data_IF_007811577524
#
_entry.id   IF_007811577524
#
_cell.length_a   1.000
_cell.length_b   1.000
_cell.length_c   1.000
_cell.angle_alpha   90.00
_cell.angle_beta   90.00
_cell.angle_gamma   90.00
#
_symmetry.space_group_name_H-M   'P 1'
#
loop_
_entity.id
_entity.type
_entity.pdbx_description
1 polymer ?
2 non-polymer ?
3 non-polymer ?
4 non-polymer ?
5 water ?
#
# COMPACT_ATOMS: atom_id res chain seq x y z
N UNK A 1 19.33 3.20 -13.45
CA UNK A 1 19.86 1.84 -13.51
C UNK A 1 20.69 1.53 -12.27
N UNK A 2 21.99 1.82 -12.34
CA UNK A 2 22.89 1.62 -11.22
C UNK A 2 22.81 2.74 -10.19
N UNK A 3 21.81 3.62 -10.29
CA UNK A 3 21.65 4.73 -9.37
C UNK A 3 20.36 4.65 -8.56
N UNK A 4 19.53 3.63 -8.78
CA UNK A 4 18.27 3.47 -8.07
C UNK A 4 18.33 2.36 -7.02
N UNK A 5 19.53 2.08 -6.51
CA UNK A 5 19.71 1.00 -5.54
C UNK A 5 19.66 1.54 -4.11
N UNK A 6 19.31 0.66 -3.18
CA UNK A 6 19.38 0.93 -1.75
C UNK A 6 20.65 0.27 -1.24
N UNK A 7 21.63 1.09 -0.84
CA UNK A 7 22.97 0.63 -0.51
C UNK A 7 23.20 0.64 0.99
N UNK A 8 23.61 -0.51 1.54
CA UNK A 8 24.06 -0.61 2.91
C UNK A 8 25.59 -0.68 2.86
N UNK A 9 26.22 0.49 2.88
CA UNK A 9 27.66 0.60 2.69
C UNK A 9 28.40 0.01 3.90
N UNK A 10 29.39 -0.84 3.61
CA UNK A 10 30.18 -1.46 4.67
C UNK A 10 31.43 -0.65 4.94
N UNK A 11 31.75 -0.35 6.20
CA UNK A 11 33.00 0.33 6.51
C UNK A 11 34.19 -0.55 6.14
N UNK A 12 35.19 0.07 5.50
CA UNK A 12 36.35 -0.64 4.96
C UNK A 12 35.90 -1.78 4.05
N UNK A 13 35.17 -1.40 3.00
CA UNK A 13 34.59 -2.38 2.08
C UNK A 13 35.69 -3.11 1.32
N UNK A 14 35.61 -4.44 1.32
CA UNK A 14 36.46 -5.27 0.48
C UNK A 14 35.71 -5.93 -0.67
N UNK A 15 34.39 -6.09 -0.55
CA UNK A 15 33.56 -6.63 -1.60
C UNK A 15 32.20 -5.94 -1.58
N UNK A 16 31.53 -5.97 -2.73
CA UNK A 16 30.22 -5.36 -2.87
C UNK A 16 29.33 -6.28 -3.70
N UNK A 17 28.17 -6.61 -3.17
CA UNK A 17 27.24 -7.51 -3.83
C UNK A 17 25.98 -6.74 -4.22
N UNK A 18 25.30 -7.23 -5.24
CA UNK A 18 24.02 -6.70 -5.69
C UNK A 18 22.96 -7.77 -5.51
N UNK A 19 21.91 -7.44 -4.75
CA UNK A 19 20.91 -8.41 -4.33
C UNK A 19 19.56 -8.01 -4.89
N UNK A 20 18.99 -8.86 -5.75
CA UNK A 20 17.59 -8.75 -6.12
C UNK A 20 16.75 -9.38 -5.02
N UNK A 21 15.83 -8.61 -4.45
CA UNK A 21 15.12 -9.02 -3.25
C UNK A 21 13.61 -8.95 -3.44
N UNK A 22 12.89 -9.63 -2.55
CA UNK A 22 11.44 -9.58 -2.48
C UNK A 22 11.06 -9.56 -1.01
N UNK A 23 10.29 -8.55 -0.60
CA UNK A 23 9.97 -8.37 0.81
C UNK A 23 9.11 -9.50 1.35
N UNK A 24 8.44 -10.27 0.49
CA UNK A 24 7.62 -11.39 0.93
C UNK A 24 8.40 -12.69 1.03
N UNK A 25 9.63 -12.73 0.52
CA UNK A 25 10.43 -13.95 0.57
C UNK A 25 11.05 -14.11 1.96
N UNK A 26 10.88 -15.30 2.54
CA UNK A 26 11.37 -15.52 3.89
C UNK A 26 12.90 -15.47 3.99
N UNK A 27 13.60 -15.79 2.91
CA UNK A 27 15.05 -15.74 2.93
C UNK A 27 15.61 -14.37 2.59
N UNK A 28 14.82 -13.51 1.95
CA UNK A 28 15.22 -12.11 1.83
C UNK A 28 15.10 -11.40 3.17
N UNK A 29 14.12 -11.79 3.99
CA UNK A 29 14.03 -11.27 5.35
C UNK A 29 15.21 -11.76 6.17
N UNK A 30 15.55 -13.04 6.04
CA UNK A 30 16.73 -13.57 6.71
C UNK A 30 17.99 -12.84 6.27
N UNK A 31 18.09 -12.55 4.97
CA UNK A 31 19.26 -11.82 4.46
C UNK A 31 19.33 -10.41 5.02
N UNK A 32 18.18 -9.71 5.06
CA UNK A 32 18.19 -8.34 5.56
C UNK A 32 18.48 -8.29 7.05
N UNK A 33 18.10 -9.32 7.80
CA UNK A 33 18.42 -9.39 9.22
C UNK A 33 19.90 -9.61 9.47
N UNK A 34 20.68 -9.87 8.42
CA UNK A 34 22.12 -10.14 8.55
C UNK A 34 22.96 -9.07 7.86
N UNK A 35 22.38 -7.90 7.59
CA UNK A 35 23.13 -6.84 6.92
C UNK A 35 24.30 -6.38 7.78
N UNK A 36 24.10 -6.32 9.10
CA UNK A 36 25.19 -5.93 9.98
C UNK A 36 26.32 -6.95 9.96
N UNK A 37 25.97 -8.23 9.85
CA UNK A 37 26.99 -9.27 9.73
C UNK A 37 27.75 -9.16 8.41
N UNK A 38 27.05 -8.81 7.33
CA UNK A 38 27.72 -8.62 6.04
C UNK A 38 28.67 -7.44 6.11
N UNK A 39 28.22 -6.30 6.65
CA UNK A 39 29.06 -5.12 6.71
C UNK A 39 30.26 -5.34 7.61
N UNK A 40 30.08 -6.10 8.70
CA UNK A 40 31.19 -6.33 9.63
C UNK A 40 32.32 -7.11 8.98
N UNK A 41 32.01 -7.94 7.99
CA UNK A 41 33.02 -8.66 7.23
C UNK A 41 33.47 -7.89 6.00
N UNK A 42 33.06 -6.63 5.85
CA UNK A 42 33.49 -5.82 4.73
C UNK A 42 32.71 -6.06 3.46
N UNK A 43 31.44 -6.45 3.56
CA UNK A 43 30.61 -6.74 2.40
C UNK A 43 29.53 -5.65 2.30
N UNK A 44 29.57 -4.88 1.22
CA UNK A 44 28.52 -3.90 0.93
C UNK A 44 27.38 -4.60 0.20
N UNK A 45 26.15 -4.34 0.65
CA UNK A 45 24.95 -4.91 0.07
C UNK A 45 24.16 -3.80 -0.61
N UNK A 46 23.80 -4.03 -1.88
CA UNK A 46 23.02 -3.07 -2.66
C UNK A 46 21.76 -3.77 -3.14
N UNK A 47 20.60 -3.23 -2.77
CA UNK A 47 19.33 -3.90 -3.02
C UNK A 47 18.70 -3.44 -4.32
N UNK A 48 18.14 -4.40 -5.06
CA UNK A 48 17.31 -4.14 -6.22
C UNK A 48 15.98 -4.87 -6.03
N UNK A 49 14.89 -4.19 -6.34
CA UNK A 49 13.57 -4.78 -6.15
C UNK A 49 13.29 -5.84 -7.20
N UNK A 50 12.64 -6.92 -6.78
CA UNK A 50 12.16 -7.96 -7.70
C UNK A 50 10.97 -8.65 -7.07
N UNK A 51 9.79 -8.06 -7.18
CA UNK A 51 8.57 -8.73 -6.69
C UNK A 51 8.22 -9.92 -7.56
N UNK A 52 8.23 -11.11 -6.95
CA UNK A 52 7.92 -12.33 -7.70
C UNK A 52 6.49 -12.33 -8.21
N UNK A 53 5.60 -11.55 -7.60
CA UNK A 53 4.26 -11.38 -8.14
C UNK A 53 4.31 -10.80 -9.55
N UNK A 54 5.22 -9.86 -9.77
CA UNK A 54 5.26 -9.11 -11.01
C UNK A 54 5.45 -7.64 -10.73
N UNK A 55 5.78 -6.86 -11.76
CA UNK A 55 6.06 -5.43 -11.56
C UNK A 55 4.84 -4.56 -11.31
N UNK A 56 3.62 -5.12 -11.32
CA UNK A 56 2.43 -4.31 -11.14
C UNK A 56 1.50 -4.82 -10.04
N UNK A 57 1.84 -5.92 -9.37
CA UNK A 57 0.97 -6.46 -8.34
C UNK A 57 0.99 -5.66 -7.04
N UNK A 58 0.47 -6.25 -5.97
CA UNK A 58 0.41 -5.56 -4.69
C UNK A 58 1.77 -5.53 -4.00
N UNK A 59 2.61 -6.55 -4.23
CA UNK A 59 3.95 -6.55 -3.66
C UNK A 59 4.79 -5.44 -4.27
N UNK A 60 4.64 -5.20 -5.58
CA UNK A 60 5.38 -4.13 -6.22
C UNK A 60 4.99 -2.77 -5.67
N UNK A 61 3.73 -2.59 -5.30
CA UNK A 61 3.29 -1.32 -4.71
C UNK A 61 3.86 -1.14 -3.31
N UNK A 62 4.01 -2.23 -2.55
CA UNK A 62 4.63 -2.13 -1.23
C UNK A 62 6.10 -1.80 -1.32
N UNK A 63 6.81 -2.41 -2.28
CA UNK A 63 8.22 -2.12 -2.48
C UNK A 63 8.40 -0.74 -3.09
N UNK A 64 7.40 -0.29 -3.85
CA UNK A 64 7.42 1.08 -4.34
C UNK A 64 7.29 2.08 -3.22
N UNK A 65 6.47 1.76 -2.20
CA UNK A 65 6.35 2.63 -1.04
C UNK A 65 7.64 2.66 -0.23
N UNK A 66 8.41 1.56 -0.26
CA UNK A 66 9.69 1.54 0.43
C UNK A 66 10.68 2.48 -0.25
N UNK A 67 10.81 2.36 -1.56
CA UNK A 67 11.70 3.25 -2.31
C UNK A 67 11.26 4.70 -2.26
N UNK A 68 9.98 4.95 -1.97
CA UNK A 68 9.43 6.30 -1.91
C UNK A 68 9.24 6.81 -0.49
N UNK A 69 9.76 6.11 0.50
CA UNK A 69 9.72 6.61 1.87
C UNK A 69 10.85 7.59 2.13
N UNK A 70 10.65 8.45 3.13
CA UNK A 70 11.69 9.40 3.51
C UNK A 70 12.93 8.68 4.02
N UNK A 71 12.77 7.48 4.57
CA UNK A 71 13.88 6.64 5.02
C UNK A 71 13.65 5.25 4.46
N UNK A 72 14.10 4.98 3.24
CA UNK A 72 13.88 3.65 2.65
C UNK A 72 14.57 2.53 3.41
N UNK A 73 15.68 2.80 4.08
CA UNK A 73 16.35 1.77 4.86
C UNK A 73 15.48 1.30 6.01
N UNK A 74 14.87 2.24 6.73
CA UNK A 74 13.96 1.87 7.81
C UNK A 74 12.68 1.26 7.27
N UNK A 75 12.24 1.70 6.09
CA UNK A 75 11.02 1.14 5.50
C UNK A 75 11.23 -0.31 5.09
N UNK A 76 12.42 -0.65 4.60
CA UNK A 76 12.74 -2.01 4.22
C UNK A 76 12.73 -2.94 5.43
N UNK A 77 13.29 -2.46 6.54
CA UNK A 77 13.34 -3.26 7.76
C UNK A 77 11.95 -3.46 8.35
N UNK A 78 11.13 -2.40 8.38
CA UNK A 78 9.79 -2.53 8.93
C UNK A 78 8.92 -3.43 8.08
N UNK A 79 9.20 -3.52 6.78
CA UNK A 79 8.39 -4.37 5.90
C UNK A 79 8.84 -5.83 5.95
N UNK A 80 10.15 -6.06 6.04
CA UNK A 80 10.67 -7.42 6.03
C UNK A 80 10.61 -8.06 7.42
N UNK A 81 11.32 -7.46 8.39
CA UNK A 81 11.45 -8.09 9.69
C UNK A 81 10.20 -7.91 10.56
N UNK A 82 9.39 -6.89 10.28
CA UNK A 82 8.23 -6.60 11.11
C UNK A 82 6.89 -6.82 10.40
N UNK A 83 6.91 -7.03 9.08
CA UNK A 83 5.69 -7.23 8.30
C UNK A 83 4.71 -6.08 8.45
N UNK A 84 5.24 -4.86 8.56
CA UNK A 84 4.43 -3.67 8.68
C UNK A 84 4.12 -3.11 7.30
N UNK A 85 2.91 -2.54 7.16
CA UNK A 85 2.50 -1.93 5.91
C UNK A 85 3.20 -0.59 5.75
N UNK A 86 3.82 -0.38 4.58
CA UNK A 86 4.57 0.82 4.28
C UNK A 86 3.73 1.74 3.42
N UNK A 87 3.67 3.01 3.80
CA UNK A 87 2.95 4.04 3.04
C UNK A 87 3.97 4.99 2.43
N UNK A 88 3.79 5.30 1.15
CA UNK A 88 4.72 6.16 0.44
C UNK A 88 4.66 7.59 0.97
N UNK A 89 5.82 8.17 1.24
CA UNK A 89 5.90 9.56 1.67
C UNK A 89 6.06 10.52 0.51
N UNK A 90 6.58 10.06 -0.62
CA UNK A 90 6.70 10.85 -1.84
C UNK A 90 5.74 10.29 -2.90
N UNK A 91 5.72 10.95 -4.05
CA UNK A 91 4.88 10.50 -5.15
C UNK A 91 5.26 9.07 -5.56
N UNK A 92 4.36 8.12 -5.29
CA UNK A 92 4.66 6.72 -5.56
C UNK A 92 4.76 6.44 -7.05
N UNK A 93 4.26 7.34 -7.90
CA UNK A 93 4.40 7.16 -9.34
C UNK A 93 5.86 7.16 -9.77
N UNK A 94 6.71 7.90 -9.04
CA UNK A 94 8.15 7.87 -9.34
C UNK A 94 8.74 6.50 -9.08
N UNK A 95 8.36 5.88 -7.96
CA UNK A 95 8.98 4.62 -7.56
C UNK A 95 8.35 3.42 -8.25
N UNK A 96 7.06 3.49 -8.59
CA UNK A 96 6.43 2.41 -9.35
C UNK A 96 7.14 2.19 -10.68
N UNK A 97 7.66 3.25 -11.29
CA UNK A 97 8.48 3.11 -12.49
C UNK A 97 9.81 2.43 -12.17
N UNK A 98 10.42 2.79 -11.05
CA UNK A 98 11.70 2.18 -10.66
C UNK A 98 11.54 0.70 -10.37
N UNK A 99 10.46 0.32 -9.68
CA UNK A 99 10.22 -1.09 -9.40
C UNK A 99 10.06 -1.88 -10.68
N UNK A 100 9.32 -1.31 -11.65
CA UNK A 100 9.14 -1.99 -12.93
C UNK A 100 10.45 -2.09 -13.69
N UNK A 101 11.31 -1.07 -13.60
CA UNK A 101 12.62 -1.14 -14.23
C UNK A 101 13.50 -2.17 -13.55
N UNK A 102 13.41 -2.28 -12.22
CA UNK A 102 14.19 -3.27 -11.51
C UNK A 102 13.78 -4.69 -11.91
N UNK A 103 12.47 -4.92 -12.04
CA UNK A 103 12.00 -6.24 -12.45
C UNK A 103 12.46 -6.57 -13.86
N UNK A 104 12.46 -5.58 -14.75
CA UNK A 104 12.86 -5.79 -16.13
C UNK A 104 14.35 -6.11 -16.22
N UNK A 105 15.13 -5.53 -15.29
CA UNK A 105 16.55 -5.84 -15.22
C UNK A 105 16.76 -7.27 -14.74
N UNK A 106 16.06 -7.67 -13.67
CA UNK A 106 16.18 -9.03 -13.18
C UNK A 106 15.72 -10.06 -14.19
N UNK A 107 14.68 -9.72 -14.96
CA UNK A 107 14.24 -10.60 -16.04
C UNK A 107 15.26 -10.63 -17.18
N UNK A 108 15.93 -9.50 -17.43
CA UNK A 108 16.96 -9.47 -18.45
C UNK A 108 18.17 -10.29 -18.04
N UNK A 109 18.54 -10.25 -16.75
CA UNK A 109 19.64 -11.06 -16.25
C UNK A 109 19.27 -12.53 -16.09
N UNK A 110 17.97 -12.84 -16.06
CA UNK A 110 17.54 -14.22 -16.01
C UNK A 110 17.53 -14.86 -14.64
N UNK A 111 17.29 -14.08 -13.59
CA UNK A 111 17.20 -14.65 -12.25
C UNK A 111 15.93 -15.50 -12.15
N UNK A 112 15.99 -16.52 -11.30
CA UNK A 112 14.90 -17.48 -11.16
C UNK A 112 14.61 -17.74 -9.68
N UNK A 113 14.46 -16.68 -8.92
CA UNK A 113 14.17 -16.77 -7.50
C UNK A 113 14.90 -15.69 -6.72
N UNK A 114 14.43 -15.46 -5.50
CA UNK A 114 15.00 -14.47 -4.60
C UNK A 114 15.50 -15.12 -3.32
N UNK A 115 16.57 -14.59 -2.71
CA UNK A 115 17.37 -13.44 -3.14
C UNK A 115 18.38 -13.80 -4.22
N UNK A 116 18.53 -12.96 -5.24
CA UNK A 116 19.50 -13.16 -6.31
C UNK A 116 20.72 -12.30 -6.01
N UNK A 117 21.81 -12.93 -5.57
CA UNK A 117 23.02 -12.23 -5.17
C UNK A 117 24.02 -12.28 -6.31
N UNK A 118 24.43 -11.11 -6.79
CA UNK A 118 25.42 -11.00 -7.85
C UNK A 118 26.74 -10.51 -7.25
N UNK A 119 27.82 -11.22 -7.57
CA UNK A 119 29.15 -10.93 -7.06
C UNK A 119 29.83 -9.88 -7.92
N UNK A 120 30.91 -9.25 -7.43
CA UNK A 120 31.58 -8.21 -8.24
C UNK A 120 32.02 -8.70 -9.61
N UNK A 121 32.47 -9.94 -9.73
CA UNK A 121 32.93 -10.46 -11.02
C UNK A 121 31.78 -10.81 -11.96
N UNK A 122 30.53 -10.71 -11.50
CA UNK A 122 29.38 -11.02 -12.31
C UNK A 122 28.71 -12.34 -11.98
N UNK A 123 29.41 -13.25 -11.30
CA UNK A 123 28.82 -14.53 -10.94
C UNK A 123 27.71 -14.34 -9.93
N UNK A 124 26.86 -15.36 -9.82
CA UNK A 124 25.66 -15.28 -9.01
C UNK A 124 25.56 -16.40 -7.97
N UNK A 125 25.15 -16.04 -6.76
CA UNK A 125 24.83 -17.01 -5.72
C UNK A 125 23.32 -17.25 -5.74
N UNK A 126 22.94 -18.52 -5.82
CA UNK A 126 21.53 -18.85 -5.98
C UNK A 126 20.73 -18.86 -4.71
N UNK A 127 20.82 -17.80 -3.93
CA UNK A 127 20.01 -17.67 -2.73
C UNK A 127 20.81 -17.09 -1.58
N UNK A 128 20.23 -17.17 -0.39
CA UNK A 128 20.84 -16.59 0.79
C UNK A 128 22.01 -17.44 1.28
N UNK A 129 23.05 -16.76 1.76
CA UNK A 129 24.18 -17.37 2.44
C UNK A 129 24.56 -16.47 3.60
N UNK A 130 24.86 -17.03 4.77
CA UNK A 130 25.30 -16.20 5.89
C UNK A 130 26.59 -15.48 5.57
N UNK A 131 26.87 -14.44 6.36
CA UNK A 131 28.05 -13.62 6.11
C UNK A 131 29.35 -14.42 6.05
N UNK A 132 29.64 -15.36 6.96
CA UNK A 132 30.90 -16.12 6.81
C UNK A 132 30.99 -16.90 5.52
N UNK A 133 29.93 -17.64 5.17
CA UNK A 133 29.97 -18.45 3.96
C UNK A 133 29.97 -17.59 2.70
N UNK A 134 29.30 -16.45 2.74
CA UNK A 134 29.33 -15.53 1.59
C UNK A 134 30.71 -14.93 1.41
N UNK A 135 31.39 -14.62 2.52
CA UNK A 135 32.76 -14.12 2.43
C UNK A 135 33.69 -15.17 1.83
N UNK A 136 33.50 -16.44 2.20
CA UNK A 136 34.30 -17.51 1.62
C UNK A 136 34.02 -17.65 0.13
N UNK A 137 32.76 -17.46 -0.29
CA UNK A 137 32.43 -17.53 -1.70
C UNK A 137 33.07 -16.38 -2.48
N UNK A 138 33.13 -15.20 -1.87
CA UNK A 138 33.75 -14.05 -2.54
C UNK A 138 35.26 -14.23 -2.66
N UNK A 139 35.92 -14.70 -1.59
CA UNK A 139 37.36 -14.88 -1.65
C UNK A 139 37.76 -15.96 -2.65
N UNK A 140 36.90 -16.95 -2.88
CA UNK A 140 37.20 -17.99 -3.84
C UNK A 140 36.97 -17.55 -5.28
N UNK A 141 36.20 -16.49 -5.50
CA UNK A 141 35.88 -16.00 -6.84
C UNK A 141 36.52 -14.66 -7.16
N UNK A 142 36.60 -13.75 -6.21
CA UNK A 142 37.20 -12.44 -6.43
C UNK A 142 38.61 -12.39 -5.83
N UNK B 1 -16.95 8.72 14.05
CA UNK B 1 -17.53 9.97 14.53
C UNK B 1 -18.33 10.67 13.42
N UNK B 2 -18.83 11.86 13.75
CA UNK B 2 -19.65 12.64 12.83
C UNK B 2 -18.94 13.88 12.31
N UNK B 3 -17.63 14.01 12.58
CA UNK B 3 -16.83 15.10 12.06
C UNK B 3 -15.64 14.62 11.23
N UNK B 4 -15.47 13.31 11.08
CA UNK B 4 -14.40 12.73 10.26
C UNK B 4 -14.94 12.13 8.97
N UNK B 5 -16.18 12.42 8.62
CA UNK B 5 -16.79 11.89 7.41
C UNK B 5 -16.43 12.73 6.19
N UNK B 6 -16.36 12.08 5.04
CA UNK B 6 -16.19 12.76 3.76
C UNK B 6 -17.58 12.94 3.16
N UNK B 7 -18.06 14.18 3.11
CA UNK B 7 -19.44 14.48 2.78
C UNK B 7 -19.53 15.05 1.36
N UNK B 8 -20.39 14.44 0.55
CA UNK B 8 -20.75 14.96 -0.77
C UNK B 8 -22.16 15.54 -0.64
N UNK B 9 -22.22 16.82 -0.31
CA UNK B 9 -23.51 17.46 -0.05
C UNK B 9 -24.33 17.57 -1.32
N UNK B 10 -25.61 17.25 -1.21
CA UNK B 10 -26.51 17.37 -2.34
C UNK B 10 -27.20 18.72 -2.32
N UNK B 11 -27.17 19.48 -3.42
CA UNK B 11 -27.93 20.74 -3.47
C UNK B 11 -29.42 20.46 -3.30
N UNK B 12 -30.05 21.24 -2.43
CA UNK B 12 -31.44 21.02 -2.04
C UNK B 12 -31.64 19.60 -1.53
N UNK B 13 -30.91 19.30 -0.46
CA UNK B 13 -30.90 17.95 0.11
C UNK B 13 -32.25 17.59 0.69
N UNK B 14 -32.74 16.40 0.36
CA UNK B 14 -33.94 15.86 1.00
C UNK B 14 -33.66 14.64 1.85
N UNK B 15 -32.57 13.91 1.57
CA UNK B 15 -32.16 12.77 2.39
C UNK B 15 -30.64 12.74 2.46
N UNK B 16 -30.14 12.19 3.57
CA UNK B 16 -28.71 12.05 3.79
C UNK B 16 -28.42 10.63 4.24
N UNK B 17 -27.48 9.97 3.58
CA UNK B 17 -27.12 8.60 3.88
C UNK B 17 -25.66 8.55 4.34
N UNK B 18 -25.35 7.54 5.14
CA UNK B 18 -23.99 7.29 5.61
C UNK B 18 -23.52 5.96 5.04
N UNK B 19 -22.37 5.98 4.36
CA UNK B 19 -21.89 4.82 3.60
C UNK B 19 -20.55 4.40 4.18
N UNK B 20 -20.50 3.20 4.76
CA UNK B 20 -19.23 2.55 5.09
C UNK B 20 -18.69 1.92 3.82
N UNK B 21 -17.53 2.40 3.36
CA UNK B 21 -17.01 2.03 2.05
C UNK B 21 -15.64 1.37 2.17
N UNK B 22 -15.25 0.71 1.08
CA UNK B 22 -13.94 0.10 0.93
C UNK B 22 -13.50 0.31 -0.51
N UNK B 23 -12.33 0.92 -0.70
CA UNK B 23 -11.86 1.24 -2.04
C UNK B 23 -11.58 0.00 -2.87
N UNK B 24 -11.38 -1.16 -2.24
CA UNK B 24 -11.15 -2.40 -2.95
C UNK B 24 -12.43 -3.17 -3.24
N UNK B 25 -13.59 -2.58 -2.96
CA UNK B 25 -14.87 -3.22 -3.22
C UNK B 25 -15.40 -2.75 -4.58
N UNK B 26 -15.78 -3.71 -5.42
CA UNK B 26 -16.21 -3.36 -6.77
C UNK B 26 -17.47 -2.52 -6.79
N UNK B 27 -18.39 -2.78 -5.85
CA UNK B 27 -19.64 -2.04 -5.79
C UNK B 27 -19.52 -0.74 -5.00
N UNK B 28 -18.48 -0.58 -4.18
CA UNK B 28 -18.19 0.73 -3.62
C UNK B 28 -17.65 1.68 -4.70
N UNK B 29 -16.94 1.14 -5.69
CA UNK B 29 -16.47 1.97 -6.79
C UNK B 29 -17.64 2.42 -7.65
N UNK B 30 -18.59 1.52 -7.93
CA UNK B 30 -19.76 1.89 -8.70
C UNK B 30 -20.63 2.89 -7.95
N UNK B 31 -20.68 2.78 -6.63
CA UNK B 31 -21.44 3.74 -5.84
C UNK B 31 -20.84 5.15 -5.95
N UNK B 32 -19.51 5.23 -5.90
CA UNK B 32 -18.86 6.54 -5.97
C UNK B 32 -18.95 7.14 -7.37
N UNK B 33 -18.93 6.29 -8.41
CA UNK B 33 -19.13 6.78 -9.77
C UNK B 33 -20.55 7.27 -10.01
N UNK B 34 -21.48 6.96 -9.11
CA UNK B 34 -22.86 7.43 -9.21
C UNK B 34 -23.18 8.54 -8.22
N UNK B 35 -22.16 9.18 -7.64
CA UNK B 35 -22.37 10.20 -6.62
C UNK B 35 -23.20 11.36 -7.19
N UNK B 36 -22.89 11.78 -8.42
CA UNK B 36 -23.68 12.84 -9.04
C UNK B 36 -25.13 12.42 -9.21
N UNK B 37 -25.37 11.14 -9.52
CA UNK B 37 -26.73 10.65 -9.66
C UNK B 37 -27.49 10.73 -8.34
N UNK B 38 -26.80 10.46 -7.23
CA UNK B 38 -27.43 10.58 -5.92
C UNK B 38 -27.73 12.03 -5.59
N UNK B 39 -26.76 12.92 -5.82
CA UNK B 39 -26.95 14.34 -5.49
C UNK B 39 -28.05 14.96 -6.34
N UNK B 40 -28.16 14.56 -7.60
CA UNK B 40 -29.20 15.10 -8.47
C UNK B 40 -30.59 14.74 -8.00
N UNK B 41 -30.74 13.69 -7.19
CA UNK B 41 -32.01 13.33 -6.59
C UNK B 41 -32.13 13.83 -5.15
N UNK B 42 -31.24 14.71 -4.72
CA UNK B 42 -31.31 15.28 -3.39
C UNK B 42 -30.78 14.40 -2.28
N UNK B 43 -29.89 13.46 -2.59
CA UNK B 43 -29.36 12.51 -1.62
C UNK B 43 -27.93 12.91 -1.29
N UNK B 44 -27.71 13.26 -0.02
CA UNK B 44 -26.37 13.54 0.47
C UNK B 44 -25.68 12.24 0.86
N UNK B 45 -24.42 12.08 0.44
CA UNK B 45 -23.64 10.88 0.71
C UNK B 45 -22.49 11.27 1.62
N UNK B 46 -22.43 10.66 2.81
CA UNK B 46 -21.36 10.87 3.77
C UNK B 46 -20.60 9.56 3.94
N UNK B 47 -19.29 9.60 3.71
CA UNK B 47 -18.47 8.40 3.66
C UNK B 47 -17.79 8.13 5.00
N UNK B 48 -17.81 6.87 5.42
CA UNK B 48 -17.05 6.39 6.56
C UNK B 48 -16.19 5.22 6.09
N UNK B 49 -14.94 5.21 6.54
CA UNK B 49 -14.01 4.17 6.12
C UNK B 49 -14.33 2.85 6.81
N UNK B 50 -14.20 1.75 6.06
CA UNK B 50 -14.35 0.41 6.62
C UNK B 50 -13.54 -0.57 5.78
N UNK B 51 -12.23 -0.63 6.00
CA UNK B 51 -11.41 -1.64 5.32
C UNK B 51 -11.78 -3.04 5.81
N UNK B 52 -12.28 -3.88 4.90
CA UNK B 52 -12.71 -5.21 5.28
C UNK B 52 -11.55 -6.06 5.81
N UNK B 53 -10.33 -5.77 5.35
CA UNK B 53 -9.17 -6.49 5.87
C UNK B 53 -8.94 -6.18 7.36
N UNK B 54 -9.27 -4.97 7.79
CA UNK B 54 -9.01 -4.54 9.14
C UNK B 54 -8.29 -3.22 9.17
N UNK B 55 -8.24 -2.58 10.33
CA UNK B 55 -7.60 -1.26 10.46
C UNK B 55 -6.09 -1.31 10.65
N UNK B 56 -5.41 -2.09 9.82
CA UNK B 56 -3.95 -2.21 9.92
C UNK B 56 -3.32 -2.49 8.57
N UNK B 57 -4.02 -3.24 7.72
CA UNK B 57 -3.46 -3.65 6.44
C UNK B 57 -3.24 -2.50 5.49
N UNK B 58 -2.95 -2.87 4.23
CA UNK B 58 -2.66 -1.88 3.21
C UNK B 58 -3.89 -1.04 2.88
N UNK B 59 -5.08 -1.65 2.87
CA UNK B 59 -6.29 -0.90 2.54
C UNK B 59 -6.53 0.19 3.58
N UNK B 60 -6.33 -0.13 4.87
CA UNK B 60 -6.54 0.87 5.91
C UNK B 60 -5.59 2.04 5.78
N UNK B 61 -4.35 1.79 5.35
CA UNK B 61 -3.38 2.87 5.18
C UNK B 61 -3.63 3.67 3.91
N UNK B 62 -4.14 3.03 2.86
CA UNK B 62 -4.49 3.76 1.65
C UNK B 62 -5.68 4.67 1.90
N UNK B 63 -6.67 4.20 2.65
CA UNK B 63 -7.81 5.03 3.01
C UNK B 63 -7.38 6.09 4.01
N UNK B 64 -6.35 5.79 4.80
CA UNK B 64 -5.77 6.80 5.68
C UNK B 64 -5.10 7.90 4.87
N UNK B 65 -4.44 7.52 3.76
CA UNK B 65 -3.84 8.53 2.89
C UNK B 65 -4.89 9.37 2.20
N UNK B 66 -6.05 8.78 1.90
CA UNK B 66 -7.15 9.56 1.31
C UNK B 66 -7.65 10.61 2.29
N UNK B 67 -7.91 10.20 3.53
CA UNK B 67 -8.37 11.13 4.55
C UNK B 67 -7.32 12.18 4.90
N UNK B 68 -6.04 11.89 4.64
CA UNK B 68 -4.95 12.81 4.96
C UNK B 68 -4.47 13.59 3.75
N UNK B 69 -5.16 13.48 2.61
CA UNK B 69 -4.79 14.26 1.44
C UNK B 69 -5.30 15.70 1.59
N UNK B 70 -4.65 16.62 0.87
CA UNK B 70 -5.10 18.00 0.84
C UNK B 70 -6.47 18.14 0.20
N UNK B 71 -6.89 17.17 -0.60
CA UNK B 71 -8.23 17.14 -1.18
C UNK B 71 -8.71 15.69 -1.12
N UNK B 72 -9.32 15.29 0.00
CA UNK B 72 -9.75 13.88 0.12
C UNK B 72 -10.78 13.48 -0.91
N UNK B 73 -11.56 14.43 -1.43
CA UNK B 73 -12.52 14.09 -2.50
C UNK B 73 -11.80 13.70 -3.77
N UNK B 74 -10.72 14.41 -4.13
CA UNK B 74 -9.95 14.04 -5.30
C UNK B 74 -9.15 12.76 -5.07
N UNK B 75 -8.71 12.52 -3.83
CA UNK B 75 -7.97 11.30 -3.54
C UNK B 75 -8.87 10.08 -3.60
N UNK B 76 -10.11 10.21 -3.10
CA UNK B 76 -11.09 9.13 -3.15
C UNK B 76 -11.45 8.80 -4.59
N UNK B 77 -11.58 9.85 -5.41
CA UNK B 77 -11.89 9.65 -6.82
C UNK B 77 -10.74 9.00 -7.55
N UNK B 78 -9.50 9.35 -7.19
CA UNK B 78 -8.34 8.72 -7.81
C UNK B 78 -8.17 7.28 -7.34
N UNK B 79 -8.56 6.97 -6.10
CA UNK B 79 -8.37 5.63 -5.58
C UNK B 79 -9.45 4.67 -6.06
N UNK B 80 -10.71 5.13 -6.11
CA UNK B 80 -11.80 4.28 -6.54
C UNK B 80 -11.91 4.23 -8.06
N UNK B 81 -12.08 5.39 -8.69
CA UNK B 81 -12.30 5.42 -10.14
C UNK B 81 -11.01 5.08 -10.88
N UNK B 82 -9.96 5.87 -10.65
CA UNK B 82 -8.70 5.70 -11.35
C UNK B 82 -7.88 4.52 -10.83
N UNK B 83 -8.19 4.00 -9.65
CA UNK B 83 -7.54 2.80 -9.11
C UNK B 83 -6.04 2.99 -8.98
N UNK B 84 -5.62 4.18 -8.56
CA UNK B 84 -4.22 4.47 -8.29
C UNK B 84 -3.98 4.55 -6.78
N UNK B 85 -2.80 4.11 -6.36
CA UNK B 85 -2.47 4.13 -4.95
C UNK B 85 -2.19 5.56 -4.50
N UNK B 86 -2.77 5.96 -3.38
CA UNK B 86 -2.72 7.34 -2.91
C UNK B 86 -1.52 7.53 -1.99
N UNK B 87 -0.81 8.63 -2.17
CA UNK B 87 0.32 9.01 -1.34
C UNK B 87 -0.12 10.00 -0.28
N UNK B 88 0.31 9.78 0.96
CA UNK B 88 -0.02 10.68 2.05
C UNK B 88 0.58 12.06 1.82
N UNK B 89 -0.27 13.08 1.82
CA UNK B 89 0.20 14.45 1.67
C UNK B 89 0.68 15.03 2.98
N UNK B 90 0.06 14.64 4.09
CA UNK B 90 0.47 15.07 5.43
C UNK B 90 0.90 13.84 6.23
N UNK B 91 1.08 14.02 7.53
CA UNK B 91 1.43 12.91 8.40
C UNK B 91 0.24 11.98 8.54
N UNK B 92 0.42 10.71 8.14
CA UNK B 92 -0.68 9.76 8.10
C UNK B 92 -1.05 9.21 9.47
N UNK B 93 -0.29 9.55 10.51
CA UNK B 93 -0.55 8.97 11.83
C UNK B 93 -1.90 9.42 12.37
N UNK B 94 -2.28 10.68 12.13
CA UNK B 94 -3.55 11.17 12.65
C UNK B 94 -4.74 10.55 11.92
N UNK B 95 -4.58 10.23 10.64
CA UNK B 95 -5.67 9.63 9.88
C UNK B 95 -5.80 8.14 10.14
N UNK B 96 -4.69 7.47 10.47
CA UNK B 96 -4.77 6.05 10.82
C UNK B 96 -5.62 5.82 12.05
N UNK B 97 -5.62 6.78 12.98
CA UNK B 97 -6.53 6.70 14.12
C UNK B 97 -7.98 6.85 13.68
N UNK B 98 -8.24 7.72 12.72
CA UNK B 98 -9.60 7.90 12.22
C UNK B 98 -10.10 6.64 11.52
N UNK B 99 -9.27 6.03 10.67
CA UNK B 99 -9.65 4.79 10.01
C UNK B 99 -9.91 3.70 11.05
N UNK B 100 -9.12 3.68 12.12
CA UNK B 100 -9.33 2.69 13.18
C UNK B 100 -10.62 2.95 13.94
N UNK B 101 -10.93 4.23 14.19
CA UNK B 101 -12.19 4.54 14.87
C UNK B 101 -13.39 4.25 13.97
N UNK B 102 -13.26 4.51 12.66
CA UNK B 102 -14.34 4.20 11.74
C UNK B 102 -14.61 2.71 11.68
N UNK B 103 -13.56 1.90 11.72
CA UNK B 103 -13.75 0.45 11.68
C UNK B 103 -14.44 -0.05 12.95
N UNK B 104 -14.04 0.48 14.11
CA UNK B 104 -14.66 0.10 15.37
C UNK B 104 -16.13 0.48 15.39
N UNK B 105 -16.45 1.64 14.82
CA UNK B 105 -17.85 2.05 14.71
C UNK B 105 -18.64 1.09 13.83
N UNK B 106 -18.08 0.74 12.67
CA UNK B 106 -18.75 -0.20 11.80
C UNK B 106 -18.86 -1.59 12.39
N UNK B 107 -17.82 -2.02 13.11
CA UNK B 107 -17.87 -3.32 13.77
C UNK B 107 -18.91 -3.34 14.88
N UNK B 108 -19.05 -2.23 15.62
CA UNK B 108 -20.09 -2.15 16.64
C UNK B 108 -21.47 -2.08 16.00
N UNK B 109 -21.59 -1.48 14.82
CA UNK B 109 -22.86 -1.47 14.11
C UNK B 109 -23.18 -2.80 13.45
N UNK B 110 -22.23 -3.74 13.44
CA UNK B 110 -22.50 -5.07 12.92
C UNK B 110 -22.65 -5.15 11.42
N UNK B 111 -21.98 -4.27 10.68
CA UNK B 111 -22.03 -4.35 9.22
C UNK B 111 -21.20 -5.54 8.74
N UNK B 112 -21.77 -6.29 7.79
CA UNK B 112 -21.17 -7.53 7.32
C UNK B 112 -20.65 -7.43 5.89
N UNK B 113 -20.62 -6.24 5.31
CA UNK B 113 -20.14 -6.08 3.95
C UNK B 113 -20.27 -4.65 3.49
N UNK B 114 -19.47 -4.33 2.47
CA UNK B 114 -19.45 -2.99 1.90
C UNK B 114 -20.11 -2.97 0.52
N UNK B 115 -20.80 -1.89 0.17
CA UNK B 115 -21.05 -0.67 0.95
C UNK B 115 -22.21 -0.83 1.92
N UNK B 116 -22.06 -0.32 3.14
CA UNK B 116 -23.11 -0.34 4.14
C UNK B 116 -23.78 1.03 4.18
N UNK B 117 -24.98 1.12 3.63
CA UNK B 117 -25.71 2.38 3.51
C UNK B 117 -26.70 2.49 4.65
N UNK B 118 -26.56 3.51 5.48
CA UNK B 118 -27.46 3.76 6.60
C UNK B 118 -28.38 4.92 6.26
N UNK B 119 -29.68 4.68 6.33
CA UNK B 119 -30.68 5.68 6.05
C UNK B 119 -30.85 6.61 7.25
N UNK B 120 -31.46 7.78 7.07
CA UNK B 120 -31.59 8.73 8.19
C UNK B 120 -32.29 8.15 9.41
N UNK B 121 -33.24 7.23 9.23
CA UNK B 121 -33.95 6.67 10.38
C UNK B 121 -33.16 5.56 11.08
N UNK B 122 -32.00 5.19 10.55
CA UNK B 122 -31.19 4.13 11.12
C UNK B 122 -31.26 2.81 10.39
N UNK B 123 -32.22 2.65 9.48
CA UNK B 123 -32.33 1.41 8.72
C UNK B 123 -31.15 1.28 7.75
N UNK B 124 -30.82 0.05 7.40
CA UNK B 124 -29.63 -0.22 6.59
C UNK B 124 -29.94 -0.95 5.29
N UNK B 125 -29.29 -0.51 4.22
CA UNK B 125 -29.35 -1.18 2.93
C UNK B 125 -28.06 -1.97 2.75
N UNK B 126 -28.17 -3.28 2.67
CA UNK B 126 -27.00 -4.13 2.59
C UNK B 126 -26.37 -4.19 1.22
N UNK B 127 -25.89 -3.05 0.72
CA UNK B 127 -25.22 -3.03 -0.57
C UNK B 127 -25.54 -1.82 -1.43
N UNK B 128 -24.99 -1.80 -2.64
CA UNK B 128 -25.18 -0.69 -3.56
C UNK B 128 -26.55 -0.75 -4.22
N UNK B 129 -27.17 0.41 -4.38
CA UNK B 129 -28.39 0.58 -5.15
C UNK B 129 -28.25 1.85 -5.98
N UNK B 130 -28.70 1.82 -7.24
CA UNK B 130 -28.65 3.04 -8.05
C UNK B 130 -29.52 4.13 -7.44
N UNK B 131 -29.25 5.36 -7.88
CA UNK B 131 -29.96 6.53 -7.33
C UNK B 131 -31.48 6.41 -7.41
N UNK B 132 -32.09 6.01 -8.52
CA UNK B 132 -33.56 5.90 -8.51
C UNK B 132 -34.07 4.85 -7.53
N UNK B 133 -33.44 3.67 -7.50
CA UNK B 133 -33.88 2.63 -6.57
C UNK B 133 -33.61 3.02 -5.12
N UNK B 134 -32.50 3.72 -4.87
CA UNK B 134 -32.20 4.16 -3.51
C UNK B 134 -33.18 5.24 -3.06
N UNK B 135 -33.55 6.15 -3.95
CA UNK B 135 -34.52 7.18 -3.60
C UNK B 135 -35.87 6.56 -3.26
N UNK B 136 -36.28 5.53 -4.01
CA UNK B 136 -37.53 4.84 -3.70
C UNK B 136 -37.45 4.10 -2.38
N UNK B 137 -36.28 3.57 -2.03
CA UNK B 137 -36.10 2.95 -0.73
C UNK B 137 -36.20 3.97 0.39
N UNK B 138 -35.72 5.20 0.14
CA UNK B 138 -35.82 6.24 1.15
C UNK B 138 -37.26 6.70 1.33
N UNK B 139 -37.97 6.93 0.23
CA UNK B 139 -39.35 7.40 0.32
C UNK B 139 -40.26 6.36 0.96
N UNK B 140 -39.93 5.08 0.85
CA UNK B 140 -40.76 4.04 1.44
C UNK B 140 -40.48 3.84 2.92
N UNK B 141 -39.23 4.06 3.35
CA UNK B 141 -38.85 3.83 4.73
C UNK B 141 -38.93 5.10 5.58
N UNK B 142 -38.34 6.19 5.10
CA UNK B 142 -38.33 7.44 5.84
C UNK B 142 -39.72 8.07 5.89
X LIG C 1 34.56 1.62 1.75
X LIG C 1 34.35 2.06 0.62
X LIG C 1 33.82 1.63 2.76
X LIG D 1 20.64 4.63 0.09
X LIG E 1 14.02 6.24 -18.07
X LIG F 1 2.05 -8.48 -11.88
X LIG G 1 -14.72 16.12 3.02
X LIG G 1 -13.71 16.85 2.35
X LIG G 1 -15.86 17.03 3.40
X LIG G 1 -16.67 16.40 4.35
X LIG H 1 -10.44 10.27 20.63
#
# INVERSE_FOLDING_TARGET
>A
AQDSMIEFKAPNEKYAITVFTDITCGYCVRLHSQIKEYNDLGITVRYLAYPRQGPQGQVADQMAAIWCSNDPKAAMHDAKVNRKTITADKDIAQCQKTIAQHYMLGHELGISGTPAIFLPNGEMVGGYLPAPQLLQRLQATQ
>B
AQDSMIEFKAPNEKYAITVFTDITCGYCVRLHSQIKEYNDLGITVRYLAYPRQGPQGQVADQMAAIWCSNDPKAAMHDAKVNRKTITADKDIAQCQKTIAQHYMLGHELGISGTPAIFLPNGEMVGGYLPAPQLLQRLQATQ
>C hetero
1 FMT C O1 O2
>D hetero
1 CL CL
>E hetero
1 CL CL
>F hetero
1 CL CL
>G hetero
1 EDO C1 O1 C2 O2
>H hetero
1 CL CL
#
